data_IF_034796865373
#
_entry.id   IF_034796865373
#
_cell.length_a   1.000
_cell.length_b   1.000
_cell.length_c   1.000
_cell.angle_alpha   90.00
_cell.angle_beta   90.00
_cell.angle_gamma   90.00
#
_symmetry.space_group_name_H-M   'P 1'
#
loop_
_entity.id
_entity.type
_entity.pdbx_description
1 polymer ?
#
# COMPACT_ATOMS: atom_id res chain seq x y z
N UNK A 1 -3.18 -5.35 -45.09
CA UNK A 1 -4.37 -5.92 -43.75
C UNK A 1 -3.86 -6.01 -42.64
N UNK A 2 -2.69 -5.96 -42.64
CA UNK A 2 -2.22 -5.97 -40.90
C UNK A 2 -2.11 -5.23 -39.68
N UNK A 3 -2.17 -3.62 -40.40
CA UNK A 3 -2.15 -2.18 -39.17
C UNK A 3 -3.40 -2.40 -38.50
N UNK A 4 -4.74 -2.52 -39.69
CA UNK A 4 -5.77 -2.67 -38.37
C UNK A 4 -6.77 -3.56 -37.52
N UNK A 5 -5.76 -4.91 -37.69
CA UNK A 5 -6.03 -5.85 -36.21
C UNK A 5 -5.11 -5.61 -34.74
N UNK A 6 -4.16 -4.91 -35.26
CA UNK A 6 -3.25 -4.44 -34.26
C UNK A 6 -4.04 -3.46 -33.27
N UNK A 7 -4.41 -2.16 -33.81
CA UNK A 7 -5.50 -1.19 -33.33
C UNK A 7 -6.75 -1.59 -32.81
N UNK A 8 -7.47 -2.51 -33.51
CA UNK A 8 -8.64 -3.17 -32.84
C UNK A 8 -8.36 -3.41 -31.52
N UNK A 9 -7.70 -4.57 -31.35
CA UNK A 9 -6.82 -5.03 -30.02
C UNK A 9 -6.36 -4.15 -28.72
N UNK A 10 -5.79 -3.28 -29.15
CA UNK A 10 -5.40 -2.49 -28.20
C UNK A 10 -6.13 -1.34 -27.38
N UNK A 11 -7.59 -0.79 -28.54
CA UNK A 11 -8.62 -0.74 -28.13
C UNK A 11 -9.41 -1.40 -27.45
N UNK A 12 -9.56 -2.79 -27.50
CA UNK A 12 -10.54 -3.73 -26.57
C UNK A 12 -9.68 -4.01 -25.21
N UNK A 13 -8.54 -3.89 -25.29
CA UNK A 13 -7.90 -4.29 -24.24
C UNK A 13 -8.25 -2.93 -23.17
N UNK A 14 -7.81 -1.72 -23.66
CA UNK A 14 -8.03 -0.20 -23.09
C UNK A 14 -9.26 -0.19 -22.66
N UNK A 15 -10.62 -0.25 -23.30
CA UNK A 15 -11.58 -0.95 -22.48
C UNK A 15 -12.06 -1.65 -21.53
N UNK A 16 -11.64 -2.82 -21.60
CA UNK A 16 -11.82 -4.20 -20.75
C UNK A 16 -10.63 -3.66 -19.60
N UNK A 17 -9.85 -3.15 -19.52
CA UNK A 17 -8.73 -2.38 -18.54
C UNK A 17 -9.62 -1.06 -17.24
N UNK A 18 -10.48 -0.36 -18.31
CA UNK A 18 -11.38 0.87 -17.61
C UNK A 18 -12.05 0.13 -16.39
N UNK A 19 -12.86 -1.06 -17.35
CA UNK A 19 -13.96 -1.66 -16.69
C UNK A 19 -13.78 -2.54 -15.25
N UNK A 20 -12.80 -3.02 -15.47
CA UNK A 20 -12.09 -3.44 -14.07
C UNK A 20 -11.27 -3.63 -13.55
N UNK A 21 -10.99 -2.01 -13.58
CA UNK A 21 -10.13 -0.90 -12.59
C UNK A 21 -10.29 0.29 -12.06
N UNK A 22 -12.26 0.72 -11.82
CA UNK A 22 -12.59 1.28 -10.99
C UNK A 22 -12.76 0.97 -9.75
N UNK A 23 -12.26 2.13 -8.50
CA UNK A 23 -12.28 1.47 -7.21
C UNK A 23 -12.74 3.33 -7.01
N UNK A 24 -13.58 3.58 -7.84
CA UNK A 24 -14.48 5.22 -7.27
C UNK A 24 -15.49 4.79 -6.36
N UNK A 25 -15.87 3.70 -6.56
CA UNK A 25 -16.76 2.82 -5.00
C UNK A 25 -16.14 2.78 -3.67
N UNK A 26 -15.12 3.60 -4.15
CA UNK A 26 -14.40 3.28 -2.51
C UNK A 26 -14.38 4.58 -1.94
N UNK A 27 -14.29 5.83 -2.60
CA UNK A 27 -14.56 7.08 -1.98
C UNK A 27 -14.95 7.64 -1.12
N UNK A 28 -14.51 7.56 0.20
CA UNK A 28 -15.15 8.43 1.06
C UNK A 28 -16.00 7.23 1.67
N UNK A 29 -16.55 6.24 1.44
CA UNK A 29 -16.80 5.24 2.12
C UNK A 29 -16.25 4.58 3.95
N UNK A 30 -15.20 5.98 4.21
CA UNK A 30 -14.91 5.98 5.75
C UNK A 30 -14.77 7.44 5.90
N UNK A 31 -15.42 7.91 5.49
CA UNK A 31 -14.80 9.65 5.59
C UNK A 31 -14.65 10.05 6.71
N UNK A 32 -13.68 10.77 7.06
CA UNK A 32 -13.48 11.22 8.52
C UNK A 32 -12.74 9.83 9.60
N UNK A 33 -12.70 9.25 9.00
CA UNK A 33 -11.81 7.85 9.98
C UNK A 33 -11.13 8.25 9.90
N UNK A 34 -10.51 7.44 11.42
CA UNK A 34 -8.54 7.30 11.74
C UNK A 34 -8.10 6.31 10.68
N UNK A 35 -6.85 6.65 9.61
CA UNK A 35 -6.44 5.41 8.82
C UNK A 35 -4.84 5.25 9.22
N UNK A 36 -4.79 3.85 9.27
CA UNK A 36 -3.47 3.52 9.67
C UNK A 36 -2.98 2.16 8.44
N UNK A 37 -1.91 3.05 7.79
CA UNK A 37 -1.21 2.63 6.60
C UNK A 37 0.15 2.25 7.34
N UNK A 38 -0.43 0.78 7.17
CA UNK A 38 1.26 -0.14 7.50
C UNK A 38 2.19 -0.53 6.69
N UNK A 39 3.37 -0.18 6.62
CA UNK A 39 4.66 -0.21 5.91
C UNK A 39 5.12 -1.69 6.13
N UNK A 40 6.14 -1.90 5.51
CA UNK A 40 7.40 -2.89 6.33
C UNK A 40 7.99 -2.82 6.57
N UNK A 41 8.60 -1.43 7.03
CA UNK A 41 9.79 -1.07 7.52
C UNK A 41 10.11 -1.75 9.27
N UNK A 42 11.53 -1.58 9.51
CA UNK A 42 11.92 -1.95 10.53
C UNK A 42 10.74 -1.47 12.32
N UNK A 43 10.39 -0.75 12.05
CA UNK A 43 10.33 0.31 13.28
C UNK A 43 8.52 -0.22 13.51
N UNK A 44 7.90 -0.19 12.43
CA UNK A 44 6.92 -1.17 12.87
C UNK A 44 6.31 -2.68 14.03
N UNK A 45 7.88 -3.00 14.16
CA UNK A 45 8.20 -4.24 14.52
C UNK A 45 7.89 -4.21 15.97
N UNK A 46 8.25 -2.92 16.50
CA UNK A 46 8.39 -2.24 17.95
C UNK A 46 7.06 -1.67 18.51
N UNK A 47 5.82 -1.92 17.77
CA UNK A 47 5.12 -1.22 18.58
C UNK A 47 4.01 -2.04 18.78
N UNK A 48 2.86 -2.23 19.61
CA UNK A 48 1.66 -2.34 19.99
C UNK A 48 0.54 -2.34 19.10
N UNK A 49 0.44 -3.07 18.46
CA UNK A 49 -1.05 -2.69 17.26
C UNK A 49 -2.30 -3.34 17.94
N UNK A 50 -2.26 -3.28 19.05
CA UNK A 50 -3.75 -4.38 19.63
C UNK A 50 -5.00 -3.11 19.18
N UNK A 51 -4.51 -2.03 19.10
CA UNK A 51 -5.60 -1.04 18.97
C UNK A 51 -5.80 -0.01 17.58
N UNK A 52 -5.16 -0.51 16.56
CA UNK A 52 -4.88 0.18 15.54
C UNK A 52 -6.74 -0.68 14.58
N UNK A 53 -7.05 -2.00 15.55
CA UNK A 53 -8.47 -2.14 14.95
C UNK A 53 -8.96 -2.16 15.15
N UNK A 54 -9.40 -0.68 15.75
CA UNK A 54 -10.48 0.24 15.78
C UNK A 54 -10.86 0.69 14.64
N UNK A 55 -10.21 1.30 13.88
CA UNK A 55 -9.47 2.14 13.22
C UNK A 55 -9.32 1.19 11.64
N UNK A 56 -9.33 2.42 10.57
CA UNK A 56 -9.30 1.71 9.00
C UNK A 56 -7.73 1.40 9.14
N UNK A 57 -7.76 0.16 8.44
CA UNK A 57 -6.20 -0.30 8.55
C UNK A 57 -5.86 -0.82 7.33
N UNK A 58 -4.81 0.05 6.27
CA UNK A 58 -4.25 -0.60 4.93
C UNK A 58 -3.07 -1.00 5.34
N UNK A 59 -2.66 -2.93 4.98
CA UNK A 59 -1.54 -3.45 5.35
C UNK A 59 -0.97 -3.27 3.48
N UNK A 60 0.35 -3.16 3.72
CA UNK A 60 1.38 -2.82 2.58
C UNK A 60 1.95 -4.22 1.93
N UNK A 61 1.76 -5.05 1.36
CA UNK A 61 2.79 -6.39 1.07
C UNK A 61 2.75 -7.26 2.57
N UNK A 62 4.09 -7.29 3.08
CA UNK A 62 4.44 -8.58 4.21
C UNK A 62 3.81 -7.69 5.40
N UNK A 63 3.22 -6.42 5.65
CA UNK A 63 2.94 -5.90 6.70
C UNK A 63 1.60 -6.41 7.24
N UNK A 64 1.36 -7.44 6.34
CA UNK A 64 0.03 -8.20 6.74
C UNK A 64 0.40 -9.18 7.37
N UNK A 65 1.50 -9.34 7.95
CA UNK A 65 1.86 -10.54 8.79
C UNK A 65 2.26 -10.08 10.24
N UNK A 66 1.62 -8.74 10.47
CA UNK A 66 1.91 -7.96 12.13
C UNK A 66 -0.28 -8.18 12.45
N UNK A 67 -0.71 -7.97 11.50
CA UNK A 67 -2.10 -7.67 11.95
C UNK A 67 -2.78 -9.17 12.23
N UNK A 68 -4.18 -8.83 13.10
CA UNK A 68 -4.68 -9.34 13.42
C UNK A 68 -5.97 -9.45 12.44
N UNK A 69 -6.08 -10.13 12.04
CA UNK A 69 -7.28 -9.90 10.74
C UNK A 69 -9.04 -10.39 10.73
N UNK A 70 -8.97 -11.33 12.22
CA UNK A 70 -10.28 -11.33 12.86
C UNK A 70 -10.39 -10.46 14.18
N UNK A 71 -9.68 -9.45 14.08
CA UNK A 71 -10.09 -8.40 14.89
C UNK A 71 -10.58 -6.91 14.24
N UNK A 72 -11.74 -6.64 14.79
CA UNK A 72 -12.68 -5.15 13.83
C UNK A 72 -13.21 -5.55 12.72
N UNK A 73 -13.60 -4.75 11.80
CA UNK A 73 -14.68 -4.59 11.01
C UNK A 73 -14.24 -5.05 9.54
N UNK A 74 -14.31 -6.01 9.35
CA UNK A 74 -13.85 -6.23 7.99
C UNK A 74 -13.69 -5.55 6.78
N UNK A 75 -14.98 -4.78 6.37
CA UNK A 75 -14.77 -3.73 5.48
C UNK A 75 -13.96 -2.15 5.38
N UNK A 76 -13.11 -2.32 6.81
CA UNK A 76 -12.47 -1.29 7.52
C UNK A 76 -10.71 -1.78 7.30
N UNK A 77 -10.75 -3.42 6.58
CA UNK A 77 -9.35 -3.90 6.26
C UNK A 77 -9.19 -4.13 4.55
N UNK A 78 -8.01 -3.33 4.63
CA UNK A 78 -7.20 -3.08 3.47
C UNK A 78 -5.91 -4.10 3.24
N UNK A 79 -5.57 -4.77 2.23
CA UNK A 79 -4.31 -5.13 1.96
C UNK A 79 -4.24 -4.60 0.45
N UNK A 80 -3.00 -4.07 0.16
CA UNK A 80 -2.76 -3.23 -0.96
C UNK A 80 -1.06 -3.66 -1.75
N UNK A 81 -1.12 -3.81 -2.62
CA UNK A 81 -0.03 -4.36 -3.43
C UNK A 81 0.41 -3.75 -5.04
N UNK A 82 1.49 -3.29 -5.29
CA UNK A 82 1.78 -2.74 -6.96
C UNK A 82 2.64 -3.73 -7.34
N UNK A 83 3.70 -4.98 -6.47
CA UNK A 83 4.41 -6.02 -6.50
C UNK A 83 3.61 -7.49 -6.75
N UNK A 84 3.55 -7.74 -8.00
CA UNK A 84 3.30 -9.43 -8.20
C UNK A 84 4.09 -10.25 -7.95
N UNK A 85 5.44 -10.21 -8.07
CA UNK A 85 6.14 -11.00 -6.61
C UNK A 85 5.51 -11.11 -5.72
N UNK A 86 4.95 -10.49 -5.31
CA UNK A 86 4.43 -10.95 -4.08
C UNK A 86 3.84 -12.62 -3.92
N UNK A 87 2.82 -13.00 -5.04
CA UNK A 87 2.43 -14.13 -5.17
C UNK A 87 3.64 -15.27 -4.83
N UNK A 88 4.87 -15.07 -5.17
CA UNK A 88 6.01 -15.92 -4.91
C UNK A 88 6.36 -15.89 -3.28
N UNK A 89 5.85 -15.09 -2.22
CA UNK A 89 5.93 -15.33 -0.91
C UNK A 89 4.80 -16.24 -0.29
N UNK A 90 5.89 -17.31 1.18
CA UNK A 90 4.57 -17.91 1.12
C UNK A 90 3.23 -17.25 2.29
N UNK A 91 3.95 -16.42 2.64
CA UNK A 91 2.22 -14.74 3.12
C UNK A 91 1.58 -14.92 2.31
N UNK A 92 1.80 -14.73 1.49
CA UNK A 92 0.86 -14.39 0.00
C UNK A 92 -0.47 -15.39 0.42
N UNK A 93 -0.24 -17.21 -0.17
CA UNK A 93 -0.71 -17.94 0.09
C UNK A 93 -1.25 -18.25 1.43
N UNK A 94 -0.94 -18.16 2.84
CA UNK A 94 -0.88 -17.99 4.31
C UNK A 94 -1.98 -16.87 4.78
N UNK A 95 -1.62 -15.84 4.56
CA UNK A 95 -1.66 -14.42 5.04
C UNK A 95 -3.12 -13.99 3.93
N UNK A 96 -2.70 -13.83 2.84
CA UNK A 96 -3.33 -12.38 1.67
C UNK A 96 -4.54 -13.30 1.57
N UNK A 97 -4.76 -14.80 0.82
CA UNK A 97 -5.52 -15.54 0.44
C UNK A 97 -6.71 -15.59 1.28
N UNK A 98 -6.15 -15.50 2.54
CA UNK A 98 -6.83 -16.57 3.76
C UNK A 98 -7.62 -15.17 4.96
N UNK A 99 -7.16 -13.92 4.54
CA UNK A 99 -7.55 -12.89 5.10
C UNK A 99 -9.02 -12.36 4.51
N UNK A 100 -9.59 -11.82 5.74
CA UNK A 100 -11.20 -11.46 5.38
C UNK A 100 -11.05 -9.53 4.46
N UNK A 101 -9.79 -9.39 4.99
CA UNK A 101 -9.24 -7.66 4.14
C UNK A 101 -9.79 -7.85 2.30
N UNK A 102 -10.30 -6.34 2.28
CA UNK A 102 -10.29 -6.42 1.14
C UNK A 102 -9.10 -6.14 0.30
N UNK A 103 -8.68 -6.52 -0.54
CA UNK A 103 -7.83 -6.85 -1.51
C UNK A 103 -7.54 -6.43 -2.69
N UNK A 104 -6.46 -5.14 -3.12
CA UNK A 104 -6.27 -4.61 -4.03
C UNK A 104 -5.30 -4.37 -4.69
N UNK A 105 -4.82 -5.03 -5.90
CA UNK A 105 -3.38 -5.06 -6.85
C UNK A 105 -3.46 -4.12 -8.00
N UNK A 106 -2.30 -3.78 -8.21
CA UNK A 106 -2.37 -2.66 -9.38
C UNK A 106 -2.52 -4.05 -11.11
N UNK A 107 -3.20 -3.47 -11.77
CA UNK A 107 -3.70 -3.88 -13.21
C UNK A 107 -2.11 -4.36 -13.85
N UNK A 108 -1.00 -4.39 -13.58
CA UNK A 108 -0.01 -5.53 -13.68
C UNK A 108 -0.20 -6.31 -13.28
N UNK A 109 -1.04 -7.18 -11.96
CA UNK A 109 -1.14 -8.37 -11.77
C UNK A 109 -2.59 -9.22 -12.71
N UNK A 110 -2.60 -8.46 -13.92
CA UNK A 110 -3.64 -9.46 -14.60
C UNK A 110 -3.07 -10.61 -15.24
N UNK A 111 -1.76 -10.42 -15.64
CA UNK A 111 -1.01 -11.53 -16.10
C UNK A 111 -1.03 -13.28 -15.00
N UNK A 112 -1.93 -12.66 -14.08
CA UNK A 112 -1.65 -13.88 -12.76
C UNK A 112 -3.04 -14.26 -12.07
N UNK A 113 -3.97 -13.44 -13.17
CA UNK A 113 -5.31 -13.42 -12.69
C UNK A 113 -5.96 -15.27 -11.88
N UNK A 114 -5.34 -15.98 -12.94
CA UNK A 114 -5.62 -17.56 -12.58
C UNK A 114 -5.17 -18.08 -11.44
N UNK A 115 -4.44 -17.29 -10.63
CA UNK A 115 -3.77 -17.16 -9.56
C UNK A 115 -4.77 -17.06 -8.17
N UNK A 116 -5.38 -15.45 -8.63
CA UNK A 116 -6.19 -15.11 -7.64
C UNK A 116 -7.53 -15.08 -7.76
N UNK A 117 -8.12 -15.49 -8.94
CA UNK A 117 -9.35 -15.63 -9.44
C UNK A 117 -10.24 -16.50 -7.81
N UNK A 118 -11.65 -15.78 -7.71
CA UNK A 118 -12.41 -16.66 -6.78
C UNK A 118 -12.23 -15.81 -5.13
N UNK A 119 -10.79 -14.95 -5.39
CA UNK A 119 -10.57 -14.86 -3.65
C UNK A 119 -10.65 -12.66 -3.80
N UNK A 120 -11.87 -12.74 -4.48
CA UNK A 120 -11.94 -11.01 -4.15
C UNK A 120 -10.89 -9.97 -4.39
N UNK A 121 -9.92 -10.10 -5.52
CA UNK A 121 -8.93 -9.22 -5.78
C UNK A 121 -9.40 -7.82 -6.70
N UNK A 122 -9.65 -6.69 -6.16
CA UNK A 122 -10.07 -5.48 -6.96
C UNK A 122 -8.74 -5.35 -7.79
N UNK A 123 -8.98 -5.25 -8.74
CA UNK A 123 -7.81 -4.13 -9.47
C UNK A 123 -7.78 -2.62 -9.33
N UNK A 124 -6.57 -1.81 -9.59
CA UNK A 124 -6.47 -0.45 -9.75
C UNK A 124 -5.75 -0.17 -10.45
N UNK A 125 -5.90 1.02 -11.77
CA UNK A 125 -4.95 1.53 -12.65
C UNK A 125 -4.12 2.44 -11.89
N UNK A 126 -3.13 2.46 -12.85
CA UNK A 126 -1.76 3.47 -12.15
C UNK A 126 -2.08 5.12 -12.63
N UNK A 127 -1.95 5.68 -11.85
CA UNK A 127 -2.01 6.96 -12.41
C UNK A 127 -1.44 7.17 -13.72
N UNK A 128 -1.37 8.24 -14.28
CA UNK A 128 -0.37 8.68 -15.93
C UNK A 128 0.44 9.39 -14.80
N UNK A 129 1.57 9.20 -15.16
CA UNK A 129 2.98 9.61 -15.15
C UNK A 129 3.06 11.80 -15.10
N UNK A 130 2.46 11.90 -16.06
CA UNK A 130 2.47 12.89 -16.29
C UNK A 130 1.36 14.06 -15.78
N UNK A 131 0.54 13.77 -14.69
CA UNK A 131 -0.31 14.30 -13.46
C UNK A 131 0.07 13.77 -12.40
N UNK A 132 0.90 14.78 -11.79
CA UNK A 132 1.41 15.23 -10.04
C UNK A 132 -0.02 16.05 -9.67
N UNK A 133 -0.26 16.69 -10.19
CA UNK A 133 -2.10 16.79 -9.96
C UNK A 133 -3.19 15.49 -9.81
N UNK A 134 -2.94 15.43 -8.58
CA UNK A 134 -3.91 14.56 -7.67
C UNK A 134 -5.21 14.67 -7.74
N UNK A 135 -6.17 14.39 -8.59
CA UNK A 135 -7.86 14.53 -8.87
C UNK A 135 -8.65 13.42 -8.04
N UNK A 136 -9.40 13.87 -7.12
CA UNK A 136 -10.37 13.18 -7.14
C UNK A 136 -11.32 12.29 -7.86
N UNK A 137 -11.69 12.79 -8.98
CA UNK A 137 -12.13 12.18 -10.18
C UNK A 137 -11.65 11.29 -10.69
N UNK A 138 -9.99 11.08 -10.47
CA UNK A 138 -9.41 10.20 -11.42
C UNK A 138 -9.36 8.47 -10.53
N UNK A 139 -10.52 7.73 -10.56
CA UNK A 139 -10.55 6.30 -10.10
C UNK A 139 -9.12 5.69 -10.40
N UNK A 140 -8.13 5.73 -10.14
CA UNK A 140 -6.91 5.34 -10.19
C UNK A 140 -5.84 6.02 -9.16
N UNK A 141 -4.57 4.70 -8.55
CA UNK A 141 -3.63 5.36 -7.31
C UNK A 141 -2.29 5.72 -8.16
N UNK A 142 -1.60 6.20 -7.04
CA UNK A 142 0.19 6.43 -7.30
C UNK A 142 0.49 5.27 -7.52
N UNK A 143 1.24 5.16 -8.36
CA UNK A 143 2.09 3.49 -8.54
C UNK A 143 3.50 3.46 -8.62
N UNK A 144 4.32 4.37 -7.97
CA UNK A 144 5.98 4.57 -7.81
C UNK A 144 6.68 3.49 -7.07
N UNK A 145 5.68 3.14 -6.11
CA UNK A 145 5.97 2.33 -5.14
C UNK A 145 4.67 1.75 -4.07
N UNK A 146 4.28 0.97 -3.04
CA UNK A 146 3.45 0.46 -2.59
C UNK A 146 3.03 1.33 -1.73
N UNK A 147 4.23 2.08 -0.75
CA UNK A 147 3.68 2.62 0.47
C UNK A 147 2.90 4.21 -0.55
N UNK A 148 3.18 5.08 -1.31
CA UNK A 148 2.34 5.91 -1.76
C UNK A 148 1.27 5.50 -2.09
N UNK A 149 0.98 4.53 -3.09
CA UNK A 149 -0.09 3.84 -3.02
C UNK A 149 -1.09 3.39 -2.32
N UNK A 150 -0.63 2.58 -0.73
CA UNK A 150 -1.76 2.88 0.44
C UNK A 150 -1.73 4.15 1.32
N UNK A 151 -1.11 5.26 0.62
CA UNK A 151 -1.43 6.35 1.15
C UNK A 151 -2.65 6.84 0.29
N UNK A 152 -2.50 7.47 -0.77
CA UNK A 152 -3.15 7.34 -2.09
C UNK A 152 -4.83 6.57 -1.71
N UNK A 153 -4.39 5.45 -1.38
CA UNK A 153 -5.86 4.72 -1.22
C UNK A 153 -6.40 5.24 0.31
N UNK A 154 -5.51 5.64 1.33
CA UNK A 154 -6.02 5.94 2.44
C UNK A 154 -6.61 7.17 2.32
N UNK A 155 -6.51 8.52 1.99
CA UNK A 155 -6.91 9.52 1.32
C UNK A 155 -8.47 9.61 0.53
N UNK A 156 -8.17 8.27 -0.35
CA UNK A 156 -9.62 8.26 -1.12
C UNK A 156 -10.40 7.35 -0.21
N UNK A 157 -10.14 6.56 0.60
CA UNK A 157 -11.20 5.91 1.29
C UNK A 157 -11.91 6.90 2.60
N UNK A 158 -11.04 7.83 3.17
CA UNK A 158 -11.11 8.82 4.23
C UNK A 158 -11.48 10.26 4.40
N UNK A 159 -10.85 10.78 3.21
CA UNK A 159 -10.83 12.00 3.09
C UNK A 159 -12.62 12.50 2.42
N UNK A 160 -13.10 13.73 2.74
CA UNK A 160 -12.15 14.59 3.78
C UNK A 160 -12.74 15.09 5.17
N UNK A 161 -11.47 15.07 6.04
CA UNK A 161 -11.31 15.17 7.03
C UNK A 161 -10.25 14.30 8.02
N UNK A 162 -9.85 13.21 7.38
CA UNK A 162 -9.47 12.59 7.92
C UNK A 162 -8.03 12.51 8.41
N UNK A 163 -7.78 11.96 9.35
CA UNK A 163 -5.92 11.87 10.00
C UNK A 163 -5.51 10.37 9.72
N UNK A 164 -4.71 10.59 8.49
CA UNK A 164 -3.75 9.47 8.22
C UNK A 164 -2.71 9.25 8.96
N UNK A 165 -2.16 7.96 9.13
CA UNK A 165 -1.06 7.57 10.01
C UNK A 165 -0.39 6.84 9.38
N UNK A 166 1.16 6.66 9.09
CA UNK A 166 2.17 6.17 8.46
C UNK A 166 2.87 5.35 9.74
N UNK A 167 2.70 4.20 9.55
CA UNK A 167 3.43 2.71 10.31
C UNK A 167 4.45 2.33 9.65
N UNK A 168 5.36 1.96 10.14
CA UNK A 168 6.92 1.10 9.61
C UNK A 168 7.37 1.74 8.43
N UNK A 169 7.04 3.54 8.02
CA UNK A 169 7.25 3.97 6.65
C UNK A 169 9.04 4.46 7.17
N UNK A 170 9.92 3.92 7.57
CA UNK A 170 10.98 3.96 8.17
C UNK A 170 11.98 4.59 6.51
N UNK A 171 11.85 4.00 5.11
CA UNK A 171 12.91 5.11 4.36
C UNK A 171 14.11 4.63 4.56
N UNK A 172 14.83 3.77 5.24
CA UNK A 172 15.96 3.42 5.62
C UNK A 172 16.71 2.44 5.97
N UNK A 173 17.35 1.56 6.30
CA UNK A 173 17.53 0.42 6.90
C UNK A 173 18.11 0.60 8.30
N UNK A 174 17.89 -0.48 9.02
CA UNK A 174 17.97 -0.14 10.91
C UNK A 174 19.09 -1.43 10.82
N UNK A 175 20.28 -1.19 11.34
CA UNK A 175 21.22 -2.24 11.33
C UNK A 175 21.69 -3.38 10.37
N UNK A 176 21.28 -2.84 9.21
CA UNK A 176 21.00 -3.57 7.68
C UNK A 176 20.15 -4.46 7.41
N UNK A 177 19.02 -4.20 8.08
CA UNK A 177 17.73 -4.70 7.66
C UNK A 177 16.52 -3.55 7.31
N UNK A 178 15.78 -3.88 6.27
CA UNK A 178 14.97 -3.30 5.40
C UNK A 178 13.42 -3.56 5.53
N UNK A 179 13.40 -4.37 6.81
CA UNK A 179 11.77 -4.89 7.25
C UNK A 179 12.12 -5.68 8.46
N UNK A 180 10.93 -5.44 8.71
CA UNK A 180 10.25 -5.87 10.29
C UNK A 180 10.47 -7.24 10.35
N UNK A 181 10.34 -8.51 9.67
CA UNK A 181 10.37 -9.26 10.43
C UNK A 181 11.97 -10.14 9.87
N UNK A 182 12.78 -9.38 9.60
CA UNK A 182 14.24 -9.80 9.52
C UNK A 182 14.67 -9.47 11.30
N UNK A 183 14.16 -9.19 11.39
CA UNK A 183 14.18 -9.43 13.57
C UNK A 183 13.46 -10.36 14.44
N UNK A 184 12.94 -10.95 13.40
CA UNK A 184 12.17 -11.93 14.03
C UNK A 184 13.63 -13.37 14.10
N UNK A 185 12.96 -14.36 14.77
CA UNK A 185 13.88 -16.03 14.68
C UNK A 185 13.44 -16.11 13.05
N UNK A 186 14.79 -16.56 12.46
CA UNK A 186 15.00 -17.39 11.25
C UNK A 186 13.75 -17.91 10.87
N UNK A 187 13.68 -18.93 11.43
CA UNK A 187 12.21 -19.70 11.10
C UNK A 187 11.03 -19.36 10.71
N UNK A 188 10.99 -17.85 11.38
CA UNK A 188 9.61 -17.04 11.07
C UNK A 188 9.74 -16.27 10.35
N UNK A 189 10.50 -16.58 9.34
CA UNK A 189 10.75 -15.51 8.11
C UNK A 189 9.70 -16.18 7.06
N UNK A 190 9.18 -15.08 6.13
CA UNK A 190 8.52 -15.30 5.10
C UNK A 190 9.34 -15.71 4.23
N UNK A 191 9.08 -16.83 3.27
CA UNK A 191 9.90 -17.27 2.57
C UNK A 191 9.66 -17.21 0.81
N UNK A 192 10.10 -16.85 -0.13
CA UNK A 192 10.36 -17.10 -1.17
C UNK A 192 9.82 -18.49 -2.25
N UNK A 193 8.95 -18.78 -3.04
CA UNK A 193 9.25 -20.07 -3.71
C UNK A 193 9.52 -20.14 -5.14
N UNK A 194 9.78 -19.00 -6.06
CA UNK A 194 10.25 -18.88 -7.27
C UNK A 194 11.78 -19.07 -7.45
N UNK A 195 12.81 -18.62 -6.77
CA UNK A 195 14.21 -18.85 -6.89
C UNK A 195 15.09 -18.97 -5.62
N UNK A 196 15.91 -20.05 -5.74
CA UNK A 196 16.54 -20.26 -4.45
C UNK A 196 17.82 -19.20 -4.32
N UNK A 197 17.88 -17.90 -4.17
CA UNK A 197 18.49 -16.81 -3.90
C UNK A 197 17.62 -16.16 -3.14
N UNK A 198 18.23 -15.85 -2.18
CA UNK A 198 17.68 -14.99 -0.74
C UNK A 198 17.59 -13.57 -1.83
N UNK A 199 16.45 -13.22 -1.41
CA UNK A 199 15.93 -12.03 -1.89
C UNK A 199 16.43 -10.71 -1.08
N UNK A 200 17.83 -10.23 -0.85
CA UNK A 200 18.14 -9.25 -0.53
C UNK A 200 17.68 -7.89 -1.45
N UNK A 201 16.99 -6.98 -1.38
CA UNK A 201 17.28 -6.21 -2.28
C UNK A 201 18.45 -5.29 -2.10
N UNK A 202 19.01 -5.12 -3.11
CA UNK A 202 20.58 -4.13 -2.98
C UNK A 202 20.23 -2.90 -2.19
N UNK A 203 21.25 -2.38 -1.08
CA UNK A 203 20.54 -1.11 -0.73
C UNK A 203 20.83 -0.01 -1.85
N UNK A 204 21.31 0.02 -2.88
CA UNK A 204 21.35 0.92 -3.70
C UNK A 204 19.96 1.46 -4.56
N UNK A 205 19.08 -0.07 -4.41
CA UNK A 205 18.21 0.12 -5.11
C UNK A 205 17.24 0.44 -4.49
N UNK A 206 16.96 0.15 -2.97
CA UNK A 206 16.31 0.59 -1.80
C UNK A 206 16.09 2.45 -1.71
N UNK A 207 17.86 2.67 -1.80
CA UNK A 207 18.28 4.14 -1.89
C UNK A 207 17.39 4.62 -3.44
N UNK A 208 17.55 4.62 -4.22
CA UNK A 208 17.38 4.77 -5.19
C UNK A 208 15.29 5.21 -5.19
N UNK A 209 14.42 3.67 -4.94
CA UNK A 209 13.14 4.02 -4.67
C UNK A 209 12.94 4.98 -3.24
N UNK A 210 13.53 5.44 -2.39
CA UNK A 210 13.47 6.26 -1.62
C UNK A 210 13.47 7.30 -2.52
N UNK A 211 14.23 8.00 -2.95
CA UNK A 211 14.20 9.22 -3.47
C UNK A 211 13.09 9.77 -4.45
N UNK A 212 12.47 8.70 -5.24
CA UNK A 212 11.31 8.20 -6.07
C UNK A 212 9.99 8.89 -5.31
N UNK A 213 10.20 8.40 -3.94
CA UNK A 213 8.85 8.14 -3.25
C UNK A 213 8.71 9.49 -2.15
N UNK A 214 9.76 10.73 -2.22
CA UNK A 214 9.68 12.07 -1.75
C UNK A 214 8.79 12.88 -2.87
N UNK A 215 8.93 13.11 -3.84
CA UNK A 215 8.34 13.45 -4.94
C UNK A 215 6.39 13.22 -4.67
N UNK A 216 6.17 11.86 -4.46
CA UNK A 216 4.74 11.53 -4.51
C UNK A 216 4.33 11.16 -2.89
N UNK A 217 5.46 11.69 -2.04
CA UNK A 217 5.17 12.13 -0.48
C UNK A 217 4.55 13.76 -0.66
N UNK A 218 5.57 14.33 -1.42
CA UNK A 218 4.76 15.97 -1.28
C UNK A 218 3.49 15.84 -2.18
N UNK A 219 3.17 15.39 -3.29
CA UNK A 219 1.87 15.52 -3.75
C UNK A 219 1.01 14.78 -3.19
N UNK A 220 1.11 13.83 -2.42
CA UNK A 220 0.14 13.04 -1.63
C UNK A 220 -0.50 14.05 -0.33
N UNK A 221 0.60 14.56 -0.08
CA UNK A 221 0.49 15.78 1.40
C UNK A 221 -0.49 17.21 1.15
N UNK A 222 -0.09 17.61 -0.13
CA UNK A 222 -1.03 18.61 -0.85
C UNK A 222 -2.09 18.06 -1.28
N UNK A 223 -2.56 16.82 -1.37
CA UNK A 223 -3.42 16.44 -2.19
C UNK A 223 -4.69 15.97 -1.25
N UNK A 224 -3.68 15.57 0.42
CA UNK A 224 -5.16 15.21 2.00
C UNK A 224 -5.08 16.66 2.14
N UNK A 225 -4.37 17.60 1.72
CA UNK A 225 -4.58 18.42 2.89
C UNK A 225 -5.48 19.60 1.89
N UNK A 226 -5.69 19.52 0.55
CA UNK A 226 -6.66 20.03 -0.34
C UNK A 226 -7.97 19.45 0.18
N UNK A 227 -7.89 18.40 0.42
CA UNK A 227 -9.11 17.46 1.22
C UNK A 227 -9.64 17.45 2.49
N UNK A 228 -8.98 18.98 3.53
CA UNK A 228 -8.62 19.06 4.61
C UNK A 228 -8.79 17.61 5.59
N UNK A 229 -7.73 16.71 4.73
CA UNK A 229 -7.03 15.58 5.52
C UNK A 229 -5.54 15.46 5.67
N UNK A 230 -5.17 15.30 6.99
CA UNK A 230 -4.12 15.34 8.05
C UNK A 230 -3.47 14.06 7.35
N UNK A 231 -1.63 14.56 7.05
CA UNK A 231 -1.01 12.13 7.21
C UNK A 231 0.25 12.90 7.85
N UNK A 232 0.02 11.84 9.17
CA UNK A 232 1.56 11.87 9.86
C UNK A 232 2.06 10.58 10.27
N UNK A 233 3.15 10.58 11.00
CA UNK A 233 4.37 9.66 10.65
C UNK A 233 4.80 9.16 12.06
N UNK A 234 4.16 8.08 12.14
CA UNK A 234 4.70 7.32 13.67
C UNK A 234 5.79 6.44 13.56
N UNK A 235 6.40 5.93 12.56
CA UNK A 235 7.85 5.37 12.66
C UNK A 235 9.04 6.10 12.97
N UNK A 236 9.41 5.90 14.00
CA UNK A 236 10.46 6.12 14.82
C UNK A 236 11.79 6.06 14.26
N UNK A 237 11.92 5.31 13.36
CA UNK A 237 13.18 5.35 12.52
C UNK A 237 13.06 6.08 11.26
N UNK A 238 12.63 7.21 11.03
CA UNK A 238 12.03 7.50 9.51
C UNK A 238 13.08 8.63 8.80
N UNK A 239 13.54 8.27 7.60
CA UNK A 239 14.11 9.14 6.59
C UNK A 239 12.88 10.24 6.01
N UNK A 240 11.54 10.23 6.23
CA UNK A 240 10.84 11.21 5.52
C UNK A 240 11.12 12.50 6.75
N UNK A 241 10.89 13.68 6.08
CA UNK A 241 11.24 14.56 6.93
C UNK A 241 9.74 15.03 7.27
N UNK A 242 9.65 16.09 8.23
CA UNK A 242 8.68 16.41 9.07
C UNK A 242 8.04 17.75 8.65
N UNK A 243 8.97 18.43 7.13
CA UNK A 243 7.91 19.27 6.64
C UNK A 243 7.30 18.38 5.71
N UNK A 244 7.72 16.83 5.64
CA UNK A 244 6.84 16.42 4.64
C UNK A 244 5.67 15.66 5.25
N UNK A 245 5.95 14.98 6.23
CA UNK A 245 4.74 14.40 7.45
C UNK A 245 5.25 14.49 8.54
N UNK A 246 4.63 15.40 9.70
CA UNK A 246 4.58 15.43 10.89
C UNK A 246 4.81 14.38 11.66
N UNK A 247 5.39 13.83 12.49
CA UNK A 247 5.96 12.84 13.30
C UNK A 247 5.05 13.36 14.58
N UNK A 248 4.73 11.77 15.14
CA UNK A 248 3.94 11.48 16.41
C UNK A 248 3.82 10.64 16.69
N UNK A 249 3.76 10.04 18.04
CA UNK A 249 3.73 8.72 18.56
C UNK A 249 2.78 7.80 18.39
N UNK A 250 2.32 6.70 18.19
CA UNK A 250 0.89 5.83 17.97
C UNK A 250 -0.06 6.15 19.26
N UNK A 251 0.30 6.35 19.91
CA UNK A 251 -0.25 6.66 21.27
C UNK A 251 -1.46 7.49 21.04
N UNK A 252 -0.16 9.11 20.94
CA UNK A 252 -0.77 10.11 20.77
C UNK A 252 -1.88 10.28 19.45
N UNK A 253 -1.53 9.17 18.24
CA UNK A 253 -2.35 9.21 17.04
C UNK A 253 -3.58 8.62 17.46
N UNK A 254 -3.65 7.60 18.45
CA UNK A 254 -4.78 6.69 18.59
C UNK A 254 -5.84 8.02 19.80
N UNK A 255 -5.19 9.05 20.22
CA UNK A 255 -6.41 9.99 20.74
C UNK A 255 -6.58 11.03 20.04
N UNK A 256 -6.28 11.11 18.27
CA UNK A 256 -6.48 12.47 17.60
C UNK A 256 -8.27 12.51 17.04
#
# INVERSE_FOLDING_TARGET
MQVGFVIKNQKRQSRQLAEYSDISNLKGVHQGRKCFVCAAGPSIGFLDLSDIHEHVVIAINSSILLMDWDKGEKDRRYWISNDSLCLYWNFFWRNVLRSKCQKLVRTSWKPHDEKIRGHGFRYFAPRKRERLLLSSQDGRLCSNSSLPTGIDLATLLASPGANIFLLGADHKMVSGKSHFWQFWPKEKWPQRKDKGRNYCPEQSHQIRKFQTNKHSYIALKEYANRLGSKIYNCSTRTTISDSIFPRISLERALEL
#
